data_IF_863918501735
#
_entry.id   IF_863918501735
#
_cell.length_a   1.000
_cell.length_b   1.000
_cell.length_c   1.000
_cell.angle_alpha   90.00
_cell.angle_beta   90.00
_cell.angle_gamma   90.00
#
_symmetry.space_group_name_H-M   'P 1'
#
loop_
_entity.id
_entity.type
_entity.pdbx_description
1 polymer ?
#
# COMPACT_ATOMS: atom_id res chain seq x y z
N UNK A 1 -32.51 41.10 14.57
CA UNK A 1 -32.80 40.17 13.20
C UNK A 1 -31.12 40.57 12.68
N UNK A 2 -29.93 39.49 12.25
CA UNK A 2 -30.13 38.14 11.66
C UNK A 2 -28.60 38.03 11.92
N UNK A 3 -28.27 36.81 12.64
CA UNK A 3 -27.00 36.32 12.74
C UNK A 3 -26.65 35.90 11.34
N UNK A 4 -25.55 36.48 11.67
CA UNK A 4 -24.48 35.74 9.75
C UNK A 4 -24.16 34.43 10.63
N UNK A 5 -24.81 33.37 9.81
CA UNK A 5 -24.20 31.58 10.54
C UNK A 5 -22.83 31.46 9.45
N UNK A 6 -21.67 30.97 10.22
CA UNK A 6 -20.60 30.75 9.38
C UNK A 6 -20.42 29.82 8.56
N UNK A 7 -21.72 29.95 7.29
CA UNK A 7 -21.86 29.02 6.16
C UNK A 7 -20.46 28.22 5.16
N UNK A 8 -19.42 28.50 6.26
CA UNK A 8 -18.26 28.65 5.44
C UNK A 8 -17.20 27.03 5.80
N UNK A 9 -17.53 26.19 6.64
CA UNK A 9 -16.68 25.29 7.27
C UNK A 9 -17.45 24.11 7.03
N UNK A 10 -18.67 23.73 6.08
CA UNK A 10 -18.97 22.89 5.83
C UNK A 10 -18.40 21.55 4.77
N UNK A 11 -17.85 22.41 3.97
CA UNK A 11 -17.60 22.28 2.61
C UNK A 11 -16.22 21.29 2.61
N UNK A 12 -15.73 21.08 3.24
CA UNK A 12 -13.97 20.42 3.57
C UNK A 12 -13.89 18.91 3.91
N UNK A 13 -14.84 18.12 4.09
CA UNK A 13 -14.77 16.61 4.45
C UNK A 13 -14.99 15.78 3.00
N UNK A 14 -14.64 16.22 2.13
CA UNK A 14 -14.56 14.97 0.89
C UNK A 14 -12.83 14.48 0.99
N UNK A 15 -12.85 13.36 1.68
CA UNK A 15 -11.96 12.39 1.82
C UNK A 15 -11.92 12.21 0.57
N UNK A 16 -11.03 12.04 0.09
CA UNK A 16 -10.71 11.59 -0.90
C UNK A 16 -10.58 9.65 -0.82
N UNK A 17 -11.36 9.06 -0.93
CA UNK A 17 -10.74 7.24 -0.91
C UNK A 17 -9.90 7.45 -2.21
N UNK A 18 -8.27 7.50 -1.15
CA UNK A 18 -7.12 7.04 -1.80
C UNK A 18 -7.36 5.41 -2.15
N UNK A 19 -7.76 5.12 -3.10
CA UNK A 19 -7.56 3.60 -3.21
C UNK A 19 -6.63 3.32 -4.17
N UNK A 20 -6.03 2.38 -3.69
CA UNK A 20 -4.72 1.94 -4.51
C UNK A 20 -4.77 1.17 -5.67
N UNK A 21 -4.88 1.92 -7.18
CA UNK A 21 -5.15 1.29 -8.40
C UNK A 21 -3.88 0.91 -9.26
N UNK A 22 -3.75 -0.33 -9.63
CA UNK A 22 -2.45 -0.41 -10.87
C UNK A 22 -2.26 -2.22 -10.69
N UNK A 23 -1.81 -2.29 -11.46
CA UNK A 23 -1.46 -3.73 -11.37
C UNK A 23 0.56 -3.85 -10.71
N UNK A 24 0.52 -4.56 -9.51
CA UNK A 24 1.70 -4.32 -9.13
C UNK A 24 2.29 -6.15 -9.45
N UNK A 25 3.58 -6.10 -8.99
CA UNK A 25 4.98 -7.39 -8.41
C UNK A 25 5.11 -6.94 -7.23
N UNK A 26 4.59 -7.84 -6.06
CA UNK A 26 5.30 -8.07 -4.74
C UNK A 26 5.86 -9.21 -4.89
N UNK A 27 7.14 -8.72 -3.95
CA UNK A 27 8.23 -9.41 -3.41
C UNK A 27 8.50 -9.41 -1.93
N UNK A 28 9.47 -9.98 -1.75
CA UNK A 28 9.92 -9.94 -0.52
C UNK A 28 11.08 -10.87 -0.08
N UNK A 29 11.79 -10.00 0.68
CA UNK A 29 13.17 -10.49 1.38
C UNK A 29 12.80 -11.08 2.41
N UNK A 30 14.26 -11.90 3.25
CA UNK A 30 14.23 -12.48 4.58
C UNK A 30 14.88 -11.21 5.56
N UNK A 31 14.38 -12.17 6.94
CA UNK A 31 15.48 -11.14 7.69
C UNK A 31 16.81 -10.80 7.52
N UNK A 32 17.52 -11.73 6.96
CA UNK A 32 18.67 -11.16 6.82
C UNK A 32 19.39 -10.35 5.69
N UNK A 33 18.31 -10.45 4.40
CA UNK A 33 18.51 -9.73 3.08
C UNK A 33 18.02 -10.82 2.23
N UNK A 34 17.82 -12.02 2.61
CA UNK A 34 17.89 -13.06 1.53
C UNK A 34 16.77 -12.47 0.76
N UNK A 35 16.63 -12.41 -0.41
CA UNK A 35 15.62 -12.32 -1.62
C UNK A 35 14.90 -13.52 -1.75
N UNK A 36 13.38 -13.68 -0.86
CA UNK A 36 12.72 -14.81 -1.02
C UNK A 36 12.26 -15.07 -2.61
N UNK A 37 12.37 -16.72 -3.31
CA UNK A 37 11.42 -16.13 -4.42
C UNK A 37 9.82 -16.69 -4.28
N UNK A 38 9.36 -15.96 -3.79
CA UNK A 38 7.75 -15.00 -4.08
C UNK A 38 7.70 -13.88 -4.84
N UNK A 39 6.73 -13.97 -5.94
CA UNK A 39 6.81 -13.10 -6.54
C UNK A 39 5.02 -13.04 -6.84
N UNK A 40 4.43 -12.51 -6.83
CA UNK A 40 2.98 -12.24 -6.71
C UNK A 40 2.54 -10.72 -7.59
N UNK A 41 1.65 -11.30 -8.20
CA UNK A 41 0.78 -10.50 -9.16
C UNK A 41 0.11 -10.28 -7.99
N UNK A 42 -0.42 -8.05 -8.19
CA UNK A 42 -1.99 -8.20 -7.66
C UNK A 42 -2.03 -6.98 -8.28
N UNK A 43 -3.78 -6.94 -8.10
CA UNK A 43 -4.60 -5.75 -8.90
C UNK A 43 -5.13 -4.78 -7.51
N UNK A 44 -4.80 -3.28 -7.82
CA UNK A 44 -4.88 -2.48 -7.09
C UNK A 44 -4.74 -2.89 -5.55
N UNK A 45 -6.05 -2.76 -4.89
CA UNK A 45 -5.55 -2.83 -3.05
C UNK A 45 -5.54 -4.43 -2.36
N UNK A 46 -5.38 -5.02 -3.97
CA UNK A 46 -4.89 -6.64 -3.55
C UNK A 46 -3.75 -6.87 -2.95
N UNK A 47 -2.62 -5.89 -3.06
CA UNK A 47 -1.02 -5.83 -2.29
C UNK A 47 -1.60 -5.88 -1.42
N UNK A 48 -2.45 -5.38 -0.50
CA UNK A 48 -2.42 -5.20 1.02
C UNK A 48 -2.61 -7.18 1.56
N UNK A 49 -3.46 -7.47 0.94
CA UNK A 49 -3.83 -8.90 1.01
C UNK A 49 -2.41 -10.19 0.70
N UNK A 50 -2.00 -9.60 0.04
CA UNK A 50 -0.34 -10.26 -0.80
C UNK A 50 0.30 -10.05 1.04
N UNK A 51 0.93 -8.95 0.93
CA UNK A 51 1.29 -8.76 2.16
C UNK A 51 1.08 -9.11 3.14
N UNK A 52 0.09 -9.52 3.80
CA UNK A 52 -0.70 -9.82 5.00
C UNK A 52 -0.41 -11.37 4.85
N UNK A 53 -0.26 -11.94 4.06
CA UNK A 53 0.01 -13.23 3.13
C UNK A 53 1.15 -13.51 3.61
N UNK A 54 2.32 -12.37 2.96
CA UNK A 54 3.63 -12.76 3.30
C UNK A 54 4.38 -12.56 4.75
N UNK A 55 3.70 -11.48 5.68
CA UNK A 55 4.17 -11.62 6.61
C UNK A 55 3.31 -12.77 7.60
N UNK A 56 2.22 -13.07 7.83
CA UNK A 56 1.62 -14.30 8.69
C UNK A 56 2.57 -15.06 8.56
N UNK A 57 3.50 -15.30 7.22
CA UNK A 57 4.31 -16.55 7.24
C UNK A 57 5.98 -16.47 7.48
N UNK A 58 6.38 -15.14 7.48
CA UNK A 58 7.12 -14.75 7.49
C UNK A 58 7.55 -13.57 8.42
N UNK A 59 7.15 -13.20 9.75
CA UNK A 59 6.93 -12.04 10.24
C UNK A 59 8.38 -11.46 10.55
N UNK A 60 9.06 -11.73 10.20
CA UNK A 60 10.51 -10.82 9.81
C UNK A 60 10.83 -9.98 8.47
N UNK A 61 9.86 -10.48 7.46
CA UNK A 61 10.35 -10.42 6.23
C UNK A 61 10.23 -9.00 5.59
N UNK A 62 10.90 -7.96 4.93
CA UNK A 62 10.44 -7.09 3.98
C UNK A 62 10.03 -7.22 2.72
N UNK A 63 8.38 -6.98 2.93
CA UNK A 63 7.91 -6.92 1.14
C UNK A 63 7.97 -5.96 0.75
N UNK A 64 8.56 -5.65 -0.97
CA UNK A 64 9.09 -4.69 -1.78
C UNK A 64 7.46 -4.61 -2.98
N UNK A 65 6.81 -3.50 -3.21
CA UNK A 65 5.91 -3.91 -4.39
C UNK A 65 6.11 -2.60 -5.16
N UNK A 66 6.28 -3.28 -6.58
CA UNK A 66 6.70 -2.10 -7.41
C UNK A 66 5.18 -2.38 -8.50
N UNK A 67 5.82 -1.46 -9.48
CA UNK A 67 4.29 -1.21 -10.71
C UNK A 67 4.69 -2.29 -11.78
N UNK A 68 4.35 -2.69 -12.50
CA UNK A 68 4.29 -4.58 -12.79
C UNK A 68 4.77 -3.31 -14.85
N UNK A 69 4.55 -2.48 -15.11
CA UNK A 69 4.53 -1.76 -16.38
C UNK A 69 5.54 -1.11 -16.28
N UNK A 70 6.01 -0.52 -15.26
CA UNK A 70 7.55 0.52 -15.08
C UNK A 70 8.35 0.14 -14.10
N UNK A 71 8.28 -0.83 -13.53
CA UNK A 71 9.46 -1.51 -12.66
C UNK A 71 9.41 -0.81 -11.72
N UNK A 72 9.08 0.43 -11.34
CA UNK A 72 8.96 1.96 -10.40
C UNK A 72 8.28 0.74 -8.86
N UNK A 73 9.24 1.35 -7.61
CA UNK A 73 8.34 0.80 -6.68
C UNK A 73 7.68 2.08 -6.26
N UNK A 74 6.28 0.91 -5.93
CA UNK A 74 5.32 1.80 -5.22
C UNK A 74 6.07 2.66 -3.85
N UNK A 75 6.31 3.68 -3.59
CA UNK A 75 6.76 4.98 -2.86
C UNK A 75 6.09 4.70 -1.50
N UNK A 76 4.15 4.66 -1.91
CA UNK A 76 3.73 4.82 -0.82
C UNK A 76 3.04 3.77 0.11
N UNK A 77 4.02 2.50 -0.26
CA UNK A 77 3.77 1.18 0.15
C UNK A 77 4.63 0.46 0.44
N UNK A 78 6.00 0.49 -0.33
CA UNK A 78 6.83 -0.23 -0.16
C UNK A 78 8.66 0.89 0.37
N UNK A 79 9.40 0.30 0.98
CA UNK A 79 9.37 -0.86 1.47
C UNK A 79 8.29 -0.97 2.84
N UNK A 80 7.74 -2.52 2.95
CA UNK A 80 7.07 -2.58 4.32
C UNK A 80 7.51 -3.84 5.23
N UNK A 81 7.64 -3.79 6.41
CA UNK A 81 8.07 -4.43 7.01
C UNK A 81 7.65 -5.00 8.04
N UNK A 82 7.15 -6.27 7.71
CA UNK A 82 6.28 -7.20 8.43
C UNK A 82 6.84 -7.24 10.22
N UNK A 83 5.90 -7.10 10.60
CA UNK A 83 5.58 -7.12 12.48
C UNK A 83 5.23 -8.54 13.09
#
# INVERSE_FOLDING_TARGET
MKRIIPLLFFTLLLGACVTTSGNYVVTSAAADGTELKVRMYAQGSAIYSVRNAICAHNPKATVLIHDAKTGEELKSESPYKCK
#
